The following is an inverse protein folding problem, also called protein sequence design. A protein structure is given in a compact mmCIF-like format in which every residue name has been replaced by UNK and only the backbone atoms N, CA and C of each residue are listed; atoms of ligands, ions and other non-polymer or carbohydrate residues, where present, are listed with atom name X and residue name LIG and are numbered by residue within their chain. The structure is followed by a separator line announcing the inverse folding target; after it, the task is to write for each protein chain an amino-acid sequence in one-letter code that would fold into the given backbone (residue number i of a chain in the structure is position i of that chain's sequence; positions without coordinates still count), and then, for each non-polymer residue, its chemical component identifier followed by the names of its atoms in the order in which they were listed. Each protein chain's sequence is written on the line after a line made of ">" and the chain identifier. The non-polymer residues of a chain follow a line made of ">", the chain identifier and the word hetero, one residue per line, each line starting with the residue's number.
data_IF_691979929241
#
_entry.id   IF_691979929241
#
_cell.length_a   1.000
_cell.length_b   1.000
_cell.length_c   1.000
_cell.angle_alpha   90.00
_cell.angle_beta   90.00
_cell.angle_gamma   90.00
#
_symmetry.space_group_name_H-M   'P 1'
#
loop_
_entity.id
_entity.type
_entity.pdbx_description
1 polymer ?
#
# COMPACT_ATOMS: atom_id res chain seq x y z
N UNK A 1 -25.73 3.78 24.91
CA UNK A 1 -25.67 2.88 24.17
C UNK A 1 -25.01 3.48 22.29
N UNK A 2 -25.33 4.92 22.84
CA UNK A 2 -24.30 5.08 21.03
C UNK A 2 -22.69 4.66 21.20
N UNK A 3 -21.97 4.48 21.95
CA UNK A 3 -20.21 3.49 21.48
C UNK A 3 -20.66 2.30 20.80
N UNK A 4 -21.36 1.30 21.10
CA UNK A 4 -21.49 0.56 20.86
C UNK A 4 -21.95 0.37 18.65
N UNK A 5 -22.59 1.29 18.88
CA UNK A 5 -22.82 1.46 17.22
C UNK A 5 -22.24 2.21 16.54
N UNK A 6 -21.29 3.62 17.07
CA UNK A 6 -20.55 4.05 16.32
C UNK A 6 -18.93 3.30 16.16
N UNK A 7 -18.61 2.46 16.98
CA UNK A 7 -17.80 1.39 16.73
C UNK A 7 -18.32 0.33 15.83
N UNK A 8 -19.23 -0.61 15.72
CA UNK A 8 -19.68 -1.28 14.97
C UNK A 8 -19.80 -0.48 13.25
N UNK A 9 -20.27 1.07 13.35
CA UNK A 9 -20.26 1.67 11.62
C UNK A 9 -18.66 1.79 11.16
N UNK A 10 -17.87 2.49 12.39
CA UNK A 10 -16.16 2.47 11.76
C UNK A 10 -15.70 1.12 11.34
N UNK A 11 -15.86 -0.03 12.19
CA UNK A 11 -15.72 -1.14 11.94
C UNK A 11 -15.93 -1.75 10.70
N UNK A 12 -17.08 -1.43 10.37
CA UNK A 12 -17.48 -1.50 9.30
C UNK A 12 -16.99 -1.24 7.98
N UNK A 13 -16.57 0.30 7.68
CA UNK A 13 -16.23 1.23 6.79
C UNK A 13 -14.73 0.86 7.19
N UNK A 14 -14.01 0.62 7.85
CA UNK A 14 -12.48 0.02 8.27
C UNK A 14 -12.40 -1.37 7.31
N UNK A 15 -13.67 -2.14 7.24
CA UNK A 15 -13.52 -3.60 6.50
C UNK A 15 -13.67 -3.07 5.49
N UNK A 16 -14.79 -2.84 4.96
CA UNK A 16 -15.27 -2.04 3.15
C UNK A 16 -13.79 -1.66 2.64
N UNK A 17 -13.23 -0.51 3.41
CA UNK A 17 -11.96 -0.23 3.11
C UNK A 17 -11.00 -1.42 2.47
N UNK A 18 -10.84 -1.94 3.96
CA UNK A 18 -9.73 -3.09 3.92
C UNK A 18 -10.20 -4.55 3.10
N UNK A 19 -11.44 -4.66 1.86
CA UNK A 19 -11.66 -6.02 1.66
C UNK A 19 -12.21 -5.69 0.20
N UNK A 20 -10.74 -4.88 -0.46
CA UNK A 20 -10.56 -4.92 -2.28
C UNK A 20 -11.02 -7.04 -2.11
N UNK A 21 -11.45 -7.65 -2.65
CA UNK A 21 -12.00 -8.79 -2.63
C UNK A 21 -10.63 -9.38 -3.39
N UNK A 22 -9.67 -10.60 -2.96
CA UNK A 22 -8.87 -11.01 -3.98
C UNK A 22 -9.34 -11.25 -5.49
N UNK A 23 -10.19 -11.36 -5.79
CA UNK A 23 -10.43 -11.30 -7.53
C UNK A 23 -10.72 -10.04 -7.88
N UNK A 24 -11.07 -8.89 -7.00
CA UNK A 24 -10.83 -7.63 -7.77
C UNK A 24 -9.21 -7.39 -7.90
N UNK A 25 -8.24 -7.58 -6.77
CA UNK A 25 -7.19 -7.30 -6.79
C UNK A 25 -6.24 -7.79 -8.00
N UNK A 26 -6.61 -9.38 -8.29
CA UNK A 26 -6.02 -9.92 -9.46
C UNK A 26 -6.47 -9.61 -10.67
N UNK A 27 -7.90 -9.22 -11.17
CA UNK A 27 -8.37 -7.84 -11.84
C UNK A 27 -7.78 -6.90 -12.12
N UNK A 28 -7.39 -6.10 -10.83
CA UNK A 28 -6.73 -4.67 -11.03
C UNK A 28 -5.47 -5.32 -11.57
N UNK A 29 -4.78 -6.15 -11.11
CA UNK A 29 -2.93 -6.19 -11.64
C UNK A 29 -3.07 -6.60 -13.11
N UNK A 30 -4.11 -7.87 -13.62
CA UNK A 30 -4.11 -7.53 -15.06
C UNK A 30 -4.47 -6.92 -15.64
N UNK A 31 -5.54 -5.77 -15.62
CA UNK A 31 -5.33 -5.04 -16.13
C UNK A 31 -4.71 -3.69 -16.50
N UNK A 32 -3.76 -3.51 -14.88
CA UNK A 32 -2.64 -2.61 -15.04
C UNK A 32 -1.32 -3.26 -15.91
N UNK A 33 -1.07 -4.47 -15.57
CA UNK A 33 -0.01 -5.45 -16.74
C UNK A 33 -0.51 -4.54 -18.39
N UNK A 34 -1.80 -5.07 -18.64
CA UNK A 34 -2.14 -4.61 -19.85
C UNK A 34 -2.24 -2.91 -20.16
N UNK A 35 -2.64 -2.32 -19.46
CA UNK A 35 -2.35 -0.68 -19.22
C UNK A 35 -1.20 -0.37 -19.59
N UNK A 36 0.20 -0.56 -18.71
CA UNK A 36 1.07 -0.48 -18.97
C UNK A 36 1.70 -1.15 -19.87
N UNK A 37 1.68 -2.15 -20.60
CA UNK A 37 1.74 -2.33 -21.87
C UNK A 37 1.60 -1.69 -23.13
N UNK A 38 0.37 -1.29 -23.09
CA UNK A 38 -0.48 -0.14 -23.94
C UNK A 38 0.22 1.13 -23.74
N UNK A 39 0.63 1.48 -22.76
CA UNK A 39 1.79 2.68 -22.67
C UNK A 39 3.13 2.84 -22.80
N UNK A 40 3.83 1.70 -23.23
CA UNK A 40 5.25 1.66 -23.31
C UNK A 40 5.61 1.31 -22.06
N UNK A 41 5.28 0.91 -20.88
CA UNK A 41 5.82 0.86 -19.93
C UNK A 41 6.06 -0.62 -19.48
N UNK A 42 7.06 -1.65 -18.81
CA UNK A 42 7.56 -2.43 -18.72
C UNK A 42 6.47 -3.21 -17.94
N UNK A 43 5.82 -4.01 -18.11
CA UNK A 43 4.69 -4.75 -17.54
C UNK A 43 5.26 -5.74 -16.15
N UNK A 44 6.38 -6.08 -16.39
CA UNK A 44 7.19 -6.82 -15.57
C UNK A 44 7.72 -5.94 -14.41
N UNK A 45 7.91 -4.78 -14.77
CA UNK A 45 8.13 -3.76 -13.41
C UNK A 45 6.93 -3.91 -12.02
N UNK A 46 6.16 -3.95 -12.87
CA UNK A 46 4.84 -3.93 -11.50
C UNK A 46 4.95 -5.01 -10.59
N UNK A 47 5.40 -6.71 -10.80
CA UNK A 47 5.71 -7.40 -10.04
C UNK A 47 7.31 -7.10 -9.53
N UNK A 48 7.92 -6.43 -10.21
CA UNK A 48 9.15 -5.99 -9.08
C UNK A 48 9.25 -4.70 -8.22
N UNK A 49 7.70 -3.97 -8.60
CA UNK A 49 7.39 -3.11 -7.56
C UNK A 49 6.86 -3.80 -6.64
N UNK A 50 6.14 -4.88 -6.46
CA UNK A 50 5.30 -5.28 -5.55
C UNK A 50 6.70 -5.95 -4.65
N UNK A 51 7.70 -6.59 -5.41
CA UNK A 51 8.96 -7.61 -4.42
C UNK A 51 9.84 -6.27 -3.54
N UNK A 52 10.00 -5.04 -4.11
CA UNK A 52 10.31 -3.77 -3.51
C UNK A 52 9.45 -3.26 -2.37
N UNK A 53 8.59 -3.52 -2.32
CA UNK A 53 7.66 -3.11 -1.35
C UNK A 53 7.71 -3.97 -0.45
N UNK A 54 7.11 -5.69 -0.96
CA UNK A 54 7.77 -6.52 0.70
C UNK A 54 8.84 -6.49 1.28
N UNK A 55 10.10 -6.57 0.49
CA UNK A 55 11.24 -5.94 1.35
C UNK A 55 11.37 -4.91 1.86
N UNK A 56 10.30 -3.48 1.97
CA UNK A 56 10.20 -2.26 2.69
C UNK A 56 9.37 -2.69 3.35
N UNK A 57 8.39 -3.64 3.68
CA UNK A 57 7.52 -3.38 4.96
C UNK A 57 8.06 -4.02 6.07
N UNK A 58 9.71 -5.21 5.99
CA UNK A 58 10.08 -5.33 6.63
C UNK A 58 10.91 -4.15 7.76
N UNK A 59 11.66 -3.54 6.77
CA UNK A 59 12.24 -2.06 7.74
C UNK A 59 10.99 -0.87 8.03
N UNK A 60 10.07 -0.82 6.92
CA UNK A 60 9.15 0.40 7.17
C UNK A 60 7.70 0.22 6.81
N UNK A 61 7.19 -1.02 7.62
CA UNK A 61 5.86 -1.36 7.37
C UNK A 61 5.00 -0.02 8.33
N UNK A 62 5.68 0.16 8.96
CA UNK A 62 4.32 1.82 9.58
C UNK A 62 4.44 2.97 8.80
N UNK A 63 5.63 3.19 7.54
CA UNK A 63 4.77 4.38 6.64
C UNK A 63 4.37 3.84 5.43
N UNK A 64 4.34 3.02 5.18
CA UNK A 64 3.50 2.03 3.82
C UNK A 64 2.10 2.74 4.38
N UNK A 65 1.14 2.71 3.39
CA UNK A 65 -0.24 3.02 4.04
C UNK A 65 -1.02 1.69 4.47
N UNK A 66 -1.89 2.13 4.80
CA UNK A 66 -2.93 0.50 5.07
C UNK A 66 -3.13 0.10 4.26
N UNK A 67 -3.92 0.91 3.32
CA UNK A 67 -4.84 0.34 2.30
C UNK A 67 -3.38 -0.39 1.06
N UNK A 68 -2.20 -0.16 1.33
CA UNK A 68 -1.02 -0.85 0.62
C UNK A 68 -0.81 -2.18 1.20
N UNK A 69 -0.68 -1.77 2.71
CA UNK A 69 -0.41 -3.15 3.37
C UNK A 69 -1.42 -4.24 3.18
N UNK A 70 -2.82 -4.01 2.85
CA UNK A 70 -3.81 -4.84 2.49
C UNK A 70 -4.10 -5.72 2.01
N UNK A 71 -2.94 -6.05 1.44
CA UNK A 71 -3.56 -7.09 0.04
C UNK A 71 -2.23 -8.48 0.41
N UNK A 72 -2.93 -9.27 1.08
CA UNK A 72 -2.58 -10.58 1.37
C UNK A 72 -3.11 -11.70 0.56
N UNK A 73 -1.60 -11.45 -0.47
CA UNK A 73 -1.05 -12.72 -1.22
C UNK A 73 0.02 -12.44 -2.04
N UNK A 74 0.86 -11.55 -1.30
CA UNK A 74 1.92 -11.00 -2.31
C UNK A 74 2.79 -11.99 -3.33
N UNK A 75 3.34 -13.12 -3.32
CA UNK A 75 4.05 -13.78 -3.81
C UNK A 75 3.11 -14.53 -5.31
N UNK A 76 1.91 -14.62 -4.31
CA UNK A 76 0.53 -15.03 -5.63
C UNK A 76 0.30 -14.22 -7.09
N UNK A 77 0.23 -13.09 -6.33
CA UNK A 77 -0.29 -11.58 -7.44
C UNK A 77 1.20 -11.35 -8.00
N UNK A 78 2.95 -11.23 -7.67
CA UNK A 78 3.55 -11.68 -8.02
C UNK A 78 3.78 -12.48 -8.99
N UNK A 79 3.65 -13.50 -8.65
CA UNK A 79 3.69 -14.78 -9.76
C UNK A 79 2.34 -14.43 -10.99
N UNK A 80 1.46 -14.32 -10.77
CA UNK A 80 0.41 -14.10 -11.52
C UNK A 80 0.09 -12.80 -12.64
N UNK A 81 1.27 -12.10 -12.07
CA UNK A 81 1.61 -10.74 -12.62
C UNK A 81 2.61 -11.00 -13.91
N UNK A 82 3.88 -11.60 -13.45
CA UNK A 82 4.76 -11.88 -14.46
C UNK A 82 4.24 -13.31 -15.15
N UNK A 83 3.14 -13.82 -15.16
CA UNK A 83 2.74 -15.25 -16.29
C UNK A 83 2.22 -14.09 -16.99
N UNK A 84 1.00 -12.95 -16.72
CA UNK A 84 -0.03 -12.13 -17.36
C UNK A 84 1.10 -11.06 -18.23
N UNK A 85 2.01 -10.83 -18.08
CA UNK A 85 3.37 -9.94 -18.63
C UNK A 85 4.29 -11.12 -19.79
N UNK A 86 4.40 -11.99 -18.80
CA UNK A 86 5.64 -13.08 -20.15
C UNK A 86 4.63 -13.04 -21.09
N UNK A 87 3.10 -13.02 -21.14
CA UNK A 87 2.35 -13.79 -22.39
C UNK A 87 2.03 -12.63 -23.14
N UNK A 88 2.79 -11.66 -23.01
CA UNK A 88 2.61 -10.21 -23.66
C UNK A 88 3.90 -10.35 -25.21
N UNK A 89 3.59 -9.83 -26.27
CA UNK A 89 4.50 -10.12 -27.48
C UNK A 89 5.30 -8.73 -27.19
N UNK A 90 6.97 -8.50 -27.14
CA UNK A 90 7.40 -7.26 -27.08
C UNK A 90 6.74 -5.90 -26.27
N UNK A 91 7.39 -5.20 -26.30
CA UNK A 91 7.01 -3.77 -25.41
C UNK A 91 8.45 -2.87 -25.77
N UNK A 92 7.12 -1.72 -25.79
CA UNK A 92 8.52 -0.69 -26.57
C UNK A 92 8.21 0.15 -25.08
N UNK A 93 9.87 0.19 -24.53
CA UNK A 93 10.17 0.96 -23.74
C UNK A 93 10.27 2.07 -23.85
N UNK A 94 9.32 3.00 -23.29
CA UNK A 94 8.76 4.96 -23.40
C UNK A 94 9.29 5.13 -21.95
N UNK A 95 10.82 6.06 -21.70
CA UNK A 95 11.34 6.22 -20.94
C UNK A 95 10.07 7.01 -20.45
N UNK A 96 9.60 7.75 -18.92
CA UNK A 96 8.69 8.54 -18.17
C UNK A 96 9.47 9.59 -18.56
N UNK A 97 8.78 10.64 -19.34
CA UNK A 97 9.36 12.12 -19.30
C UNK A 97 9.23 12.81 -18.14
N UNK A 98 9.82 12.04 -16.86
CA UNK A 98 9.62 12.97 -15.63
C UNK A 98 11.21 12.51 -14.84
N UNK A 99 11.18 13.69 -14.49
CA UNK A 99 12.48 13.94 -13.24
C UNK A 99 12.37 13.68 -12.26
N UNK A 100 12.80 12.42 -11.56
CA UNK A 100 12.34 11.76 -10.96
C UNK A 100 13.41 12.00 -9.55
N UNK A 101 14.52 11.97 -9.68
CA UNK A 101 14.72 13.11 -8.73
C UNK A 101 14.79 14.03 -8.50
N UNK A 102 14.16 15.41 -8.90
CA UNK A 102 13.41 16.50 -8.42
C UNK A 102 11.99 16.24 -8.06
N UNK A 103 11.42 14.97 -8.82
CA UNK A 103 10.17 14.83 -7.70
C UNK A 103 10.53 14.50 -6.21
N UNK A 104 11.67 14.07 -5.93
CA UNK A 104 12.20 13.29 -4.58
C UNK A 104 12.33 14.21 -3.80
N UNK A 105 13.63 15.19 -4.67
CA UNK A 105 13.88 16.33 -3.84
C UNK A 105 12.57 17.69 -3.15
N UNK A 106 11.43 17.39 -4.11
CA UNK A 106 10.33 17.97 -3.95
C UNK A 106 9.35 17.36 -2.71
N UNK A 107 9.65 16.45 -2.36
CA UNK A 107 8.94 15.62 -1.22
C UNK A 107 9.65 15.69 0.11
N UNK A 108 10.74 15.92 0.00
CA UNK A 108 12.06 15.98 1.16
C UNK A 108 12.21 14.50 1.67
N UNK A 109 13.13 14.78 2.97
CA UNK A 109 13.05 13.85 3.58
C UNK A 109 11.57 12.70 3.93
N UNK A 110 12.03 11.65 3.78
CA UNK A 110 11.11 10.88 4.14
C UNK A 110 11.50 10.65 6.01
N UNK A 111 10.98 11.77 6.39
CA UNK A 111 11.47 11.64 7.85
C UNK A 111 9.93 9.77 8.52
N UNK A 112 10.97 9.43 9.27
CA UNK A 112 10.28 7.89 9.71
C UNK A 112 9.44 9.21 10.58
N UNK A 113 8.17 8.54 10.83
CA UNK A 113 7.03 9.48 11.74
C UNK A 113 7.78 8.98 12.97
N UNK A 114 8.15 9.67 13.79
CA UNK A 114 8.42 9.32 15.27
C UNK A 114 6.90 9.08 15.47
N UNK A 115 6.46 7.76 15.79
CA UNK A 115 5.29 7.19 16.65
C UNK A 115 5.12 7.57 18.01
N UNK A 116 4.14 8.19 18.39
CA UNK A 116 4.09 8.79 20.21
C UNK A 116 4.42 7.68 20.69
N UNK A 117 5.86 7.91 21.45
CA UNK A 117 6.23 7.01 22.51
C UNK A 117 5.16 6.62 23.31
N UNK A 118 5.12 5.13 23.14
CA UNK A 118 4.10 4.42 23.99
C UNK A 118 4.97 4.58 25.31
N UNK A 119 4.85 5.35 25.95
CA UNK A 119 5.61 5.06 27.42
C UNK A 119 5.02 3.33 27.76
N UNK A 120 5.90 2.94 28.07
CA UNK A 120 5.84 1.30 29.12
C UNK A 120 5.49 1.63 30.30
N UNK A 121 4.87 2.48 30.69
CA UNK A 121 4.30 2.74 32.00
C UNK A 121 3.29 3.34 32.09
N UNK A 122 2.10 3.00 32.28
CA UNK A 122 0.63 2.98 32.52
C UNK A 122 0.47 3.63 34.20
N UNK A 123 0.74 4.82 34.39
CA UNK A 123 -0.01 5.54 35.78
C UNK A 123 -1.17 5.88 35.00
N UNK A 124 -2.22 6.03 35.46
CA UNK A 124 -3.66 6.32 35.90
C UNK A 124 -3.18 7.33 36.32
N UNK A 125 -3.52 8.41 35.83
CA UNK A 125 -3.83 10.09 36.94
C UNK A 125 -5.32 10.10 36.49
N UNK A 126 -6.16 10.03 37.30
CA UNK A 126 -7.28 10.56 37.63
C UNK A 126 -7.43 11.39 38.40
N UNK A 127 -7.51 13.25 37.70
CA UNK A 127 -7.49 14.12 38.54
C UNK A 127 -9.47 14.58 38.58
N UNK A 128 -9.77 14.74 40.05
CA UNK A 128 -11.10 15.14 39.75
C UNK A 128 -11.57 16.22 39.55
N UNK A 129 -12.70 16.93 38.66
CA UNK A 129 -12.74 18.61 38.44
C UNK A 129 -12.82 19.27 39.54
N UNK A 130 -12.55 20.54 39.57
CA UNK A 130 -12.91 21.65 40.62
C UNK A 130 -14.44 21.94 40.86
N UNK A 131 -14.25 22.58 41.84
CA UNK A 131 -15.39 22.55 42.78
C UNK A 131 -16.39 23.55 42.23
#
# INVERSE_FOLDING_TARGET
>A
VSGLLAFGVEFSKAAAINTYGRTQENEADADAVLAMHRAGLRPQALAEFFEKLQEKEGDAADMIPTWLRSHDEHEKRVHAIRHAAGALRGFRHIPLAIDWDKVQERLGPTEKPEGPGLDPEGTSGDSPPPE
#
